data_IF_516949660969
#
_entry.id   IF_516949660969
#
_cell.length_a   1.000
_cell.length_b   1.000
_cell.length_c   1.000
_cell.angle_alpha   90.00
_cell.angle_beta   90.00
_cell.angle_gamma   90.00
#
_symmetry.space_group_name_H-M   'P 1'
#
loop_
_entity.id
_entity.type
_entity.pdbx_description
1 polymer ?
#
# COMPACT_ATOMS: atom_id res chain seq x y z
N UNK A 1 28.30 75.60 -43.05
CA UNK A 1 29.33 73.66 -42.67
C UNK A 1 28.34 72.84 -41.81
N UNK A 2 28.33 71.89 -41.96
CA UNK A 2 26.98 70.87 -41.53
C UNK A 2 27.75 70.08 -40.10
N UNK A 3 27.14 70.13 -38.99
CA UNK A 3 27.61 69.31 -38.19
C UNK A 3 26.71 68.22 -38.26
N UNK A 4 26.95 66.73 -38.26
CA UNK A 4 26.06 65.58 -38.15
C UNK A 4 25.97 65.16 -36.67
N UNK A 5 24.95 64.89 -36.10
CA UNK A 5 24.83 64.61 -34.96
C UNK A 5 24.52 63.01 -35.29
N UNK A 6 25.16 62.61 -34.32
CA UNK A 6 25.48 60.95 -33.94
C UNK A 6 24.35 60.52 -33.13
N UNK A 7 23.48 59.95 -33.17
CA UNK A 7 22.49 59.28 -32.38
C UNK A 7 22.99 58.38 -31.47
N UNK A 8 23.52 58.23 -30.16
CA UNK A 8 23.91 56.86 -29.71
C UNK A 8 22.76 56.00 -29.15
N UNK A 9 22.43 54.54 -29.74
CA UNK A 9 21.48 53.72 -29.73
C UNK A 9 21.39 52.68 -28.36
N UNK A 10 21.01 53.48 -27.36
CA UNK A 10 21.22 52.41 -26.17
C UNK A 10 20.35 51.06 -26.34
N UNK A 11 20.95 49.94 -26.52
CA UNK A 11 19.80 48.91 -26.30
C UNK A 11 20.42 48.19 -25.28
N UNK A 12 19.00 48.30 -24.29
CA UNK A 12 18.93 47.89 -23.08
C UNK A 12 18.71 46.19 -23.07
N UNK A 13 19.53 45.56 -22.69
CA UNK A 13 19.37 43.66 -22.93
C UNK A 13 18.67 43.64 -21.24
N UNK A 14 17.24 43.28 -21.96
CA UNK A 14 16.43 43.06 -20.78
C UNK A 14 16.42 41.35 -20.47
N UNK A 15 17.53 40.86 -19.53
CA UNK A 15 17.41 39.76 -18.77
C UNK A 15 16.29 38.85 -18.52
N UNK A 16 15.66 38.60 -18.86
CA UNK A 16 14.24 37.65 -18.62
C UNK A 16 15.10 36.56 -17.51
N UNK A 17 14.88 36.57 -16.58
CA UNK A 17 15.02 35.55 -15.60
C UNK A 17 13.40 34.80 -15.14
N UNK A 18 14.00 33.76 -15.99
CA UNK A 18 12.46 32.70 -15.55
C UNK A 18 12.68 32.21 -14.46
N UNK A 19 11.31 32.24 -13.48
CA UNK A 19 10.94 31.59 -12.61
C UNK A 19 11.30 30.02 -12.52
N UNK A 20 12.29 29.41 -12.22
CA UNK A 20 12.29 27.73 -12.40
C UNK A 20 11.00 27.39 -11.29
N UNK A 21 9.85 27.03 -11.82
CA UNK A 21 8.97 26.74 -11.06
C UNK A 21 9.51 25.12 -10.86
N UNK A 22 9.70 24.55 -9.50
CA UNK A 22 9.93 23.34 -9.23
C UNK A 22 8.59 22.48 -8.93
N UNK A 23 8.49 22.06 -10.22
CA UNK A 23 7.53 20.94 -10.26
C UNK A 23 7.48 19.58 -9.02
N UNK A 24 6.84 20.35 -7.96
CA UNK A 24 6.57 19.01 -6.98
C UNK A 24 6.69 17.64 -7.23
N UNK A 25 7.41 17.53 -7.75
CA UNK A 25 7.96 15.49 -8.14
C UNK A 25 6.52 14.78 -7.35
N UNK A 26 5.42 14.24 -8.12
CA UNK A 26 4.55 13.60 -7.39
C UNK A 26 5.22 12.61 -7.28
N UNK A 27 4.95 11.43 -5.96
CA UNK A 27 5.43 10.37 -5.51
C UNK A 27 5.39 9.44 -6.45
N UNK A 28 5.97 8.66 -6.77
CA UNK A 28 6.61 7.28 -7.58
C UNK A 28 5.07 6.11 -7.21
N UNK A 29 4.02 5.85 -7.69
CA UNK A 29 3.23 4.91 -7.44
C UNK A 29 3.12 3.83 -8.09
N UNK A 30 3.14 2.88 -7.10
CA UNK A 30 2.91 1.08 -7.97
C UNK A 30 2.06 0.50 -7.43
N UNK A 31 2.07 -0.67 -7.60
CA UNK A 31 0.55 -1.69 -7.20
C UNK A 31 1.58 -2.86 -6.42
N UNK A 32 0.34 -3.71 -5.82
CA UNK A 32 0.89 -4.47 -4.93
C UNK A 32 -0.14 -6.09 -5.37
N UNK A 33 0.44 -6.81 -5.82
CA UNK A 33 -0.39 -8.33 -6.02
C UNK A 33 0.42 -9.11 -5.01
N UNK A 34 -0.79 -9.50 -4.61
CA UNK A 34 -1.26 -10.12 -2.94
C UNK A 34 -1.51 -11.50 -3.10
N UNK A 35 -0.83 -12.70 -3.03
CA UNK A 35 -1.42 -13.65 -3.41
C UNK A 35 -1.72 -14.69 -2.24
N UNK A 36 -2.70 -14.93 -1.20
CA UNK A 36 -3.00 -15.54 -0.46
C UNK A 36 -3.22 -17.66 -0.57
N UNK A 37 -2.89 -17.79 0.16
CA UNK A 37 -3.10 -19.23 0.17
C UNK A 37 -3.47 -20.12 1.41
N UNK A 38 -3.71 -21.17 1.43
CA UNK A 38 -3.95 -21.79 2.35
C UNK A 38 -5.49 -21.95 3.17
N UNK A 39 -6.38 -21.46 1.94
CA UNK A 39 -8.16 -20.51 2.46
C UNK A 39 -8.48 -22.38 2.80
N UNK A 40 -9.42 -22.17 3.99
CA UNK A 40 -9.88 -23.10 4.25
C UNK A 40 -11.49 -23.37 3.35
N UNK A 41 -11.85 -22.81 2.71
CA UNK A 41 -12.99 -23.34 2.02
C UNK A 41 -12.87 -22.15 0.35
N UNK A 42 -13.29 -22.20 -0.08
CA UNK A 42 -13.44 -21.62 -1.63
C UNK A 42 -14.68 -20.55 -2.28
N UNK A 43 -15.29 -20.06 -0.67
CA UNK A 43 -16.50 -19.67 -0.40
C UNK A 43 -16.13 -18.47 0.59
N UNK A 44 -16.96 -17.43 0.64
CA UNK A 44 -16.96 -16.04 1.29
C UNK A 44 -16.11 -14.89 1.25
N UNK A 45 -15.77 -14.22 1.81
CA UNK A 45 -14.53 -12.64 1.16
C UNK A 45 -13.42 -13.39 1.83
N UNK A 46 -12.30 -12.44 0.85
CA UNK A 46 -11.02 -12.38 1.39
C UNK A 46 -10.90 -10.84 1.44
N UNK A 47 -10.82 -10.31 2.58
CA UNK A 47 -10.29 -9.16 3.21
C UNK A 47 -8.78 -8.90 3.16
N UNK A 48 -8.35 -7.91 2.37
CA UNK A 48 -6.64 -7.30 2.16
C UNK A 48 -6.79 -5.82 2.90
N UNK A 49 -5.86 -6.18 3.89
CA UNK A 49 -6.08 -4.46 4.54
C UNK A 49 -4.51 -3.93 4.69
N UNK A 50 -4.11 -2.78 3.96
CA UNK A 50 -2.67 -2.16 3.88
C UNK A 50 -2.40 -1.10 4.85
N UNK A 51 -1.45 -1.26 5.04
CA UNK A 51 -0.68 0.05 6.50
C UNK A 51 0.21 0.13 6.08
N UNK A 52 0.53 1.23 6.38
CA UNK A 52 2.45 2.10 6.06
C UNK A 52 3.01 2.29 7.14
N UNK A 53 2.67 2.50 8.33
CA UNK A 53 3.22 2.50 9.62
C UNK A 53 2.47 1.53 10.51
N UNK A 54 3.38 1.92 11.56
CA UNK A 54 3.01 0.90 13.07
C UNK A 54 1.58 1.19 13.58
N UNK A 55 0.85 2.16 13.54
CA UNK A 55 -0.35 2.61 13.75
C UNK A 55 -1.68 2.31 13.62
N UNK A 56 -2.17 1.46 14.19
CA UNK A 56 -3.09 0.60 14.40
C UNK A 56 -3.08 -1.12 13.68
N UNK A 57 -1.95 -1.05 13.14
CA UNK A 57 -1.46 -2.20 12.84
C UNK A 57 -1.25 -3.56 13.82
N UNK A 58 -1.92 -4.79 13.93
CA UNK A 58 -2.68 -5.09 12.97
C UNK A 58 -4.21 -5.26 12.73
N UNK A 59 -4.96 -4.32 13.92
CA UNK A 59 -6.01 -4.45 14.77
C UNK A 59 -7.13 -3.52 14.30
N UNK A 60 -6.47 -2.60 13.76
CA UNK A 60 -7.50 -1.46 13.90
C UNK A 60 -7.12 -1.01 12.09
N UNK A 61 -8.33 -1.81 11.51
CA UNK A 61 -8.17 -1.17 10.10
C UNK A 61 -8.68 -0.04 9.72
N UNK A 62 -9.66 0.57 10.75
CA UNK A 62 -10.06 1.90 10.18
C UNK A 62 -8.56 2.88 9.82
N UNK A 63 -7.65 2.57 10.46
CA UNK A 63 -6.42 3.25 10.67
C UNK A 63 -5.67 3.11 9.42
N UNK A 64 -6.27 2.28 8.30
CA UNK A 64 -5.18 2.00 7.49
C UNK A 64 -5.17 2.70 6.45
N UNK A 65 -4.22 2.50 5.02
CA UNK A 65 -4.29 3.23 4.32
C UNK A 65 -5.11 2.26 2.84
N UNK A 66 -5.34 1.46 2.91
CA UNK A 66 -6.30 0.93 2.13
C UNK A 66 -6.47 -0.40 2.49
N UNK A 67 -8.05 -0.59 2.25
CA UNK A 67 -8.68 -1.92 2.20
C UNK A 67 -9.32 -2.47 1.12
N UNK A 68 -8.91 -3.53 1.00
CA UNK A 68 -9.66 -4.35 -0.26
C UNK A 68 -10.20 -5.52 -0.09
N UNK A 69 -11.61 -6.42 -1.10
CA UNK A 69 -11.91 -7.08 -1.32
C UNK A 69 -11.20 -8.24 -2.24
N UNK A 70 -10.56 -9.21 -2.05
CA UNK A 70 -9.88 -10.02 -2.94
C UNK A 70 -10.91 -11.01 -3.85
N UNK A 71 -9.71 -11.75 -5.30
CA UNK A 71 -10.81 -12.45 -5.86
C UNK A 71 -10.39 -13.54 -5.05
N UNK A 72 -11.63 -14.51 -5.10
CA UNK A 72 -11.45 -15.77 -4.89
C UNK A 72 -10.84 -17.09 -5.89
N UNK A 73 -9.82 -18.03 -5.66
CA UNK A 73 -9.92 -18.71 -6.61
C UNK A 73 -9.94 -20.34 -6.03
N UNK A 74 -10.92 -21.14 -6.04
CA UNK A 74 -10.71 -22.42 -5.06
C UNK A 74 -10.30 -21.82 -3.57
N UNK A 75 -9.29 -22.69 -3.03
CA UNK A 75 -8.21 -21.99 -1.58
C UNK A 75 -7.14 -21.23 -1.64
N UNK A 76 -7.66 -20.64 -2.85
CA UNK A 76 -6.32 -19.11 -3.15
C UNK A 76 -7.28 -18.30 -2.82
N UNK A 77 -6.54 -17.14 -3.21
CA UNK A 77 -7.01 -15.73 -3.66
C UNK A 77 -6.52 -14.83 -3.96
N UNK A 78 -7.01 -13.50 -4.55
CA UNK A 78 -5.27 -12.22 -5.13
C UNK A 78 -6.37 -11.10 -4.70
N UNK A 79 -5.43 -10.28 -3.90
CA UNK A 79 -5.62 -8.74 -4.06
C UNK A 79 -4.43 -8.05 -4.98
N UNK A 80 -4.97 -6.85 -4.99
CA UNK A 80 -4.37 -5.91 -5.71
C UNK A 80 -4.55 -5.12 -5.59
N UNK A 81 -3.35 -4.07 -4.96
CA UNK A 81 -3.50 -2.51 -4.30
C UNK A 81 -3.19 -1.97 -5.66
N UNK A 82 -4.04 -0.74 -6.37
CA UNK A 82 -3.28 -0.02 -6.93
C UNK A 82 -3.12 1.23 -6.41
N UNK A 83 -2.15 1.73 -7.38
CA UNK A 83 -1.96 3.55 -6.83
C UNK A 83 -0.85 3.45 -5.42
N UNK A 84 -0.04 2.45 -4.80
CA UNK A 84 0.61 2.65 -3.78
C UNK A 84 1.55 3.80 -3.83
N UNK A 85 1.73 4.06 -3.10
CA UNK A 85 3.16 5.12 -3.00
C UNK A 85 4.54 4.08 -2.47
N UNK A 86 5.57 4.45 -2.76
CA UNK A 86 7.12 3.78 -2.53
C UNK A 86 7.30 3.87 -1.08
N UNK A 87 7.65 2.85 -0.73
CA UNK A 87 8.43 3.15 0.56
C UNK A 87 7.65 2.16 1.79
N UNK A 88 7.82 1.95 2.70
CA UNK A 88 7.23 0.89 3.87
C UNK A 88 6.09 0.30 3.68
N UNK A 89 5.07 -0.65 4.17
CA UNK A 89 4.15 -0.96 4.09
C UNK A 89 3.56 -2.40 4.60
N UNK A 90 2.82 -3.16 5.25
CA UNK A 90 2.36 -4.21 6.11
C UNK A 90 1.18 -4.53 5.20
N UNK A 91 0.96 -5.34 5.05
CA UNK A 91 -0.44 -6.58 4.94
C UNK A 91 -1.05 -7.08 5.65
N UNK A 92 -2.47 -7.38 6.31
CA UNK A 92 -2.92 -8.22 7.05
C UNK A 92 -4.18 -8.58 5.86
N UNK A 93 -4.54 -10.02 6.28
CA UNK A 93 -5.31 -10.52 5.40
C UNK A 93 -5.97 -11.94 6.12
N UNK A 94 -7.66 -11.76 5.62
CA UNK A 94 -8.58 -12.22 6.71
C UNK A 94 -9.18 -13.18 5.93
N UNK A 95 -9.81 -14.26 6.23
CA UNK A 95 -11.25 -14.85 5.57
C UNK A 95 -11.91 -14.71 6.17
N UNK A 96 -13.21 -14.06 5.60
CA UNK A 96 -14.58 -13.65 5.85
C UNK A 96 -15.39 -15.03 5.51
N UNK A 97 -15.69 -16.78 6.36
CA UNK A 97 -15.77 -17.26 5.60
C UNK A 97 -17.06 -17.33 5.37
N UNK A 98 -18.38 -16.54 6.26
CA UNK A 98 -19.84 -16.40 6.48
C UNK A 98 -20.02 -15.06 5.86
N UNK A 99 -18.98 -14.15 5.16
CA UNK A 99 -19.06 -12.61 4.73
C UNK A 99 -20.19 -11.88 5.22
N UNK A 100 -20.04 -11.72 6.60
CA UNK A 100 -20.40 -11.08 7.66
C UNK A 100 -19.59 -9.49 8.24
N UNK A 101 -18.22 -9.92 7.83
CA UNK A 101 -17.51 -8.20 7.22
C UNK A 101 -16.68 -7.91 8.36
N UNK A 102 -16.54 -9.11 9.55
CA UNK A 102 -15.87 -8.86 10.78
C UNK A 102 -15.23 -10.31 10.81
N UNK A 103 -13.67 -9.88 11.52
CA UNK A 103 -12.89 -11.20 12.34
C UNK A 103 -13.92 -12.74 12.99
N UNK A 104 -14.28 -13.13 13.34
CA UNK A 104 -14.80 -14.34 13.98
C UNK A 104 -14.03 -15.05 15.58
N UNK A 105 -14.39 -14.43 16.17
CA UNK A 105 -13.44 -15.06 17.44
C UNK A 105 -14.12 -15.81 17.99
N UNK A 106 -13.52 -16.99 18.72
CA UNK A 106 -13.76 -18.01 19.95
C UNK A 106 -12.94 -17.70 20.87
N UNK A 107 -14.20 -17.58 21.95
CA UNK A 107 -14.18 -16.96 23.44
C UNK A 107 -13.48 -15.39 23.72
N UNK A 108 -13.60 -14.40 22.06
CA UNK A 108 -13.03 -13.40 22.10
C UNK A 108 -11.87 -12.91 21.90
N UNK A 109 -10.94 -14.68 21.74
CA UNK A 109 -9.18 -14.41 22.16
C UNK A 109 -8.72 -14.96 20.53
N UNK A 110 -9.15 -16.12 20.15
CA UNK A 110 -8.99 -17.22 18.68
C UNK A 110 -9.43 -16.81 17.96
N UNK A 111 -9.22 -16.04 16.64
CA UNK A 111 -9.76 -16.30 15.43
C UNK A 111 -10.42 -17.50 14.93
N UNK A 112 -11.78 -17.37 14.25
CA UNK A 112 -11.91 -18.83 13.75
C UNK A 112 -11.68 -18.86 12.22
N UNK A 113 -11.37 -17.90 11.93
CA UNK A 113 -11.38 -17.49 10.78
C UNK A 113 -9.76 -17.73 9.82
N UNK A 114 -9.01 -18.02 8.99
CA UNK A 114 -7.77 -17.95 8.50
C UNK A 114 -7.06 -16.32 8.62
N UNK A 115 -6.48 -16.44 9.62
CA UNK A 115 -5.92 -15.21 9.31
C UNK A 115 -4.24 -14.89 8.69
N UNK A 116 -3.62 -14.24 8.30
CA UNK A 116 -2.05 -14.11 7.71
C UNK A 116 -1.64 -12.47 7.48
N UNK A 117 -0.79 -12.36 7.28
CA UNK A 117 0.28 -11.21 7.53
C UNK A 117 1.25 -11.13 6.71
N UNK A 118 1.95 -10.39 5.81
CA UNK A 118 2.71 -10.22 4.72
C UNK A 118 4.14 -10.64 5.35
N UNK A 119 5.23 -11.08 4.81
CA UNK A 119 6.45 -11.72 5.21
C UNK A 119 6.04 -13.27 5.99
N UNK A 120 4.86 -13.27 6.36
CA UNK A 120 4.37 -14.79 7.15
C UNK A 120 5.08 -15.00 8.15
N UNK A 121 5.23 -13.87 9.20
CA UNK A 121 6.00 -14.06 10.33
C UNK A 121 5.47 -15.36 11.21
N UNK A 122 6.07 -16.05 12.24
CA UNK A 122 5.55 -16.94 12.92
C UNK A 122 5.03 -16.32 14.46
N UNK A 123 3.71 -17.06 14.51
CA UNK A 123 3.01 -16.09 15.43
C UNK A 123 2.64 -17.07 16.48
N UNK A 124 2.62 -16.90 17.84
CA UNK A 124 1.71 -17.78 18.52
C UNK A 124 1.13 -17.42 19.45
N UNK A 125 0.94 -16.42 20.21
CA UNK A 125 -0.49 -16.46 21.44
C UNK A 125 -0.53 -14.69 20.26
N UNK A 126 -0.10 -13.45 19.85
CA UNK A 126 -0.03 -12.15 19.55
C UNK A 126 0.49 -12.46 18.07
N UNK A 127 -0.46 -11.22 17.88
CA UNK A 127 -0.47 -10.88 16.00
C UNK A 127 1.07 -10.34 16.11
N UNK A 128 1.96 -10.17 14.51
CA UNK A 128 2.60 -10.18 14.74
C UNK A 128 2.86 -8.31 14.73
N UNK A 129 4.32 -7.50 15.45
CA UNK A 129 4.24 -6.28 15.01
C UNK A 129 4.78 -5.91 13.59
N UNK A 130 4.64 -4.47 13.39
CA UNK A 130 4.43 -3.77 12.30
C UNK A 130 5.90 -4.26 11.50
N UNK A 131 6.90 -4.21 12.14
CA UNK A 131 8.06 -4.52 11.64
C UNK A 131 8.54 -5.96 11.12
N UNK A 132 8.14 -6.84 11.37
CA UNK A 132 7.82 -8.18 11.60
C UNK A 132 7.32 -8.36 9.64
N UNK A 133 6.03 -7.60 9.92
CA UNK A 133 5.18 -7.46 8.26
C UNK A 133 5.96 -7.04 7.62
N UNK A 134 6.38 -5.94 7.69
CA UNK A 134 7.01 -5.01 6.97
C UNK A 134 7.74 -4.87 5.28
N UNK A 135 7.26 -4.98 4.60
CA UNK A 135 8.05 -5.05 3.15
C UNK A 135 8.49 -3.50 2.76
N UNK A 136 9.16 -2.86 1.63
CA UNK A 136 9.59 -2.05 0.74
C UNK A 136 8.53 -2.46 -0.63
N UNK A 137 8.12 -1.49 -0.84
CA UNK A 137 7.39 -1.21 -2.03
C UNK A 137 8.25 0.15 -3.01
N UNK A 138 8.58 -0.60 -4.33
CA UNK A 138 9.30 0.38 -5.38
C UNK A 138 8.72 0.66 -6.30
N UNK A 139 9.13 1.16 -7.64
CA UNK A 139 8.82 1.77 -8.29
C UNK A 139 7.84 0.44 -9.42
N UNK A 140 8.47 -0.76 -9.46
CA UNK A 140 8.07 -1.27 -9.70
C UNK A 140 6.96 -2.69 -9.43
N UNK A 141 5.84 -3.16 -9.75
CA UNK A 141 4.90 -4.03 -9.63
C UNK A 141 5.43 -4.80 -7.76
N UNK A 142 4.97 -5.12 -6.95
CA UNK A 142 5.27 -5.56 -5.52
C UNK A 142 4.78 -6.94 -5.58
N UNK A 143 5.58 -8.07 -5.69
CA UNK A 143 4.23 -9.31 -5.25
C UNK A 143 4.61 -9.70 -4.02
N UNK A 144 3.64 -10.31 -3.51
CA UNK A 144 3.60 -10.19 -1.75
C UNK A 144 3.05 -11.98 -1.84
N UNK A 145 3.35 -13.08 -1.35
CA UNK A 145 2.90 -13.89 -0.84
C UNK A 145 2.50 -14.34 1.14
N UNK A 146 1.02 -14.63 0.90
CA UNK A 146 0.46 -14.79 2.46
C UNK A 146 0.16 -16.26 2.88
N UNK A 147 0.28 -16.96 3.59
CA UNK A 147 -0.07 -18.44 3.77
C UNK A 147 -1.27 -17.79 5.01
N UNK A 148 -2.30 -18.27 4.67
CA UNK A 148 -3.22 -17.95 6.42
C UNK A 148 -3.04 -19.09 7.29
N UNK A 149 -3.20 -18.62 8.60
CA UNK A 149 -3.04 -19.23 9.62
C UNK A 149 -4.26 -19.81 10.14
N UNK A 150 -4.65 -21.50 10.16
CA UNK A 150 -5.99 -21.98 10.14
C UNK A 150 -5.96 -22.43 11.38
N UNK A 151 -7.24 -22.18 12.19
CA UNK A 151 -7.00 -23.33 13.38
C UNK A 151 -8.15 -24.02 13.47
#
# INVERSE_FOLDING_TARGET
MKMKNFALLAVAAATATAPCTGAAQEPARSSIVVTISNLKTGTGQMHCTLFRSAQGFPRQPELAAKRIIGTLSGRTATCVFQGVETGPAAITAFHDENSNQKLDMTLGVLPKEGLGWSNNPKVWMKPPDFAQARFMVGNDPTYIQIRLNQR
#
